data_IF_095921747858
#
_entry.id   IF_095921747858
#
_cell.length_a   1.000
_cell.length_b   1.000
_cell.length_c   1.000
_cell.angle_alpha   90.00
_cell.angle_beta   90.00
_cell.angle_gamma   90.00
#
_symmetry.space_group_name_H-M   'P 1'
#
loop_
_entity.id
_entity.type
_entity.pdbx_description
1 polymer ?
#
# COMPACT_ATOMS: atom_id res chain seq x y z
N UNK A 1 25.42 -7.13 2.19
CA UNK A 1 24.85 -6.78 3.17
C UNK A 1 26.17 -5.94 4.10
N UNK A 2 24.78 -4.88 4.93
CA UNK A 2 25.92 -3.55 5.45
C UNK A 2 26.16 -4.52 6.74
N UNK A 3 27.21 -4.80 7.65
CA UNK A 3 27.25 -5.13 8.80
C UNK A 3 26.34 -4.30 9.97
N UNK A 4 25.24 -4.67 10.53
CA UNK A 4 24.31 -3.91 11.27
C UNK A 4 24.78 -4.13 12.25
N UNK A 5 25.96 -3.31 13.11
CA UNK A 5 25.90 -3.49 14.50
C UNK A 5 25.00 -3.65 15.36
N UNK A 6 24.81 -4.78 16.25
CA UNK A 6 23.70 -5.11 17.10
C UNK A 6 23.42 -3.82 18.56
N UNK A 7 22.19 -3.00 18.10
CA UNK A 7 22.57 -1.83 18.87
C UNK A 7 22.04 -2.54 20.56
N UNK A 8 23.20 -1.75 21.34
CA UNK A 8 23.09 -1.89 22.72
C UNK A 8 21.65 -1.06 23.02
N UNK A 9 20.65 -1.83 23.67
CA UNK A 9 19.35 -0.97 24.78
C UNK A 9 19.56 -0.68 25.35
N UNK A 10 19.73 1.08 25.72
CA UNK A 10 19.62 1.78 27.09
C UNK A 10 18.52 2.14 27.55
N UNK A 11 18.12 2.41 28.53
CA UNK A 11 17.16 2.96 29.20
C UNK A 11 17.09 4.70 28.36
N UNK A 12 17.79 5.23 27.98
CA UNK A 12 17.65 6.59 27.12
C UNK A 12 16.84 6.17 25.71
N UNK A 13 17.53 5.40 25.29
CA UNK A 13 17.49 4.60 23.87
C UNK A 13 15.79 4.41 23.57
N UNK A 14 15.62 3.56 24.78
CA UNK A 14 13.68 2.88 24.37
C UNK A 14 13.09 4.38 25.29
N UNK A 15 12.85 4.90 25.96
CA UNK A 15 12.47 6.17 26.11
C UNK A 15 12.49 7.78 25.34
N UNK A 16 13.70 7.45 24.36
CA UNK A 16 13.58 8.65 23.76
C UNK A 16 12.15 8.58 23.10
N UNK A 17 11.93 10.19 22.75
CA UNK A 17 10.86 10.28 22.15
C UNK A 17 10.91 10.44 20.35
N UNK A 18 9.90 9.69 20.28
CA UNK A 18 9.51 9.07 18.56
C UNK A 18 8.91 10.90 18.01
N UNK A 19 9.17 10.53 16.68
CA UNK A 19 8.47 12.04 16.04
C UNK A 19 7.53 11.70 15.66
N UNK A 20 6.04 12.24 15.68
CA UNK A 20 4.54 11.97 14.30
C UNK A 20 4.40 10.64 14.78
N UNK A 21 3.75 10.16 13.56
CA UNK A 21 3.07 8.65 13.64
C UNK A 21 4.45 7.65 14.18
N UNK A 22 5.52 8.11 14.14
CA UNK A 22 6.13 6.71 14.77
C UNK A 22 5.35 6.37 16.26
N UNK A 23 5.49 7.79 17.09
CA UNK A 23 5.26 7.68 18.21
C UNK A 23 3.69 7.48 18.77
N UNK A 24 2.83 7.58 17.74
CA UNK A 24 1.31 7.10 17.68
C UNK A 24 1.25 5.45 17.67
N UNK A 25 2.39 4.95 16.94
CA UNK A 25 2.35 3.24 16.05
C UNK A 25 2.74 2.62 17.96
N UNK A 26 4.02 3.48 18.32
CA UNK A 26 4.42 2.91 19.76
C UNK A 26 3.72 3.14 20.97
N UNK A 27 2.42 3.98 21.23
CA UNK A 27 1.77 3.77 22.16
C UNK A 27 0.79 2.51 21.82
N UNK A 28 0.12 2.23 20.14
CA UNK A 28 -0.95 1.19 19.74
C UNK A 28 -0.08 0.09 20.23
N UNK A 29 0.94 0.23 20.56
CA UNK A 29 1.82 -1.21 20.30
C UNK A 29 2.28 -1.68 22.04
N UNK A 30 2.17 -0.97 22.68
CA UNK A 30 2.06 -1.13 24.23
C UNK A 30 1.92 -2.27 24.91
N UNK A 31 0.10 -2.45 24.23
CA UNK A 31 -0.69 -3.48 24.45
C UNK A 31 -0.05 -5.03 23.86
N UNK A 32 1.12 -4.91 23.21
CA UNK A 32 1.33 -5.79 22.03
C UNK A 32 1.84 -6.96 22.63
N UNK A 33 1.76 -8.38 22.82
CA UNK A 33 2.46 -9.61 24.22
C UNK A 33 3.30 -10.34 23.00
N UNK A 34 3.65 -9.80 21.92
CA UNK A 34 4.85 -10.37 20.91
C UNK A 34 4.52 -11.70 20.69
N UNK A 35 3.05 -12.32 20.60
CA UNK A 35 2.63 -13.85 20.30
C UNK A 35 3.19 -14.15 18.29
N UNK A 36 3.41 -13.09 17.88
CA UNK A 36 3.48 -13.49 16.24
C UNK A 36 2.88 -13.86 14.98
N UNK A 37 1.29 -13.62 15.77
CA UNK A 37 0.06 -13.93 15.14
C UNK A 37 0.22 -13.26 13.64
N UNK A 38 0.49 -11.97 13.95
CA UNK A 38 0.93 -10.88 12.85
C UNK A 38 1.56 -11.38 11.39
N UNK A 39 2.88 -11.91 12.20
CA UNK A 39 3.80 -12.52 11.23
C UNK A 39 3.72 -13.86 10.51
N UNK A 40 2.74 -14.93 11.18
CA UNK A 40 2.53 -16.09 11.05
C UNK A 40 0.92 -16.21 10.13
N UNK A 41 0.31 -15.08 10.30
CA UNK A 41 -0.55 -14.63 9.17
C UNK A 41 -0.59 -14.12 7.94
N UNK A 42 0.63 -13.12 7.87
CA UNK A 42 1.21 -12.62 6.42
C UNK A 42 1.56 -13.34 5.33
N UNK A 43 0.62 -13.35 3.87
CA UNK A 43 0.60 -13.80 3.10
C UNK A 43 2.15 -13.24 2.57
N UNK A 44 2.58 -12.31 2.66
CA UNK A 44 4.08 -11.63 2.36
C UNK A 44 5.61 -11.87 3.46
N UNK A 45 4.79 -12.80 4.22
CA UNK A 45 5.99 -12.73 5.11
C UNK A 45 7.82 -12.85 4.97
N UNK A 46 7.56 -14.40 3.82
CA UNK A 46 8.61 -14.25 3.35
C UNK A 46 9.30 -13.37 2.15
N UNK A 47 8.77 -12.59 1.81
CA UNK A 47 8.97 -11.65 0.55
C UNK A 47 9.93 -10.37 2.23
N UNK A 48 9.91 -10.05 3.20
CA UNK A 48 10.26 -9.25 4.21
C UNK A 48 11.56 -9.50 4.44
N UNK A 49 12.28 -8.20 4.75
CA UNK A 49 13.60 -8.60 5.07
C UNK A 49 13.32 -8.79 7.03
N UNK A 50 12.84 -8.60 7.91
CA UNK A 50 12.21 -8.71 9.06
C UNK A 50 11.03 -8.96 9.23
N UNK A 51 10.16 -9.79 10.17
CA UNK A 51 8.84 -10.33 10.33
C UNK A 51 7.73 -8.71 11.33
N UNK A 52 6.58 -8.84 10.82
CA UNK A 52 5.87 -8.12 11.07
C UNK A 52 6.07 -7.67 12.99
N UNK A 53 6.07 -8.99 13.32
CA UNK A 53 6.39 -9.23 15.17
C UNK A 53 7.69 -8.40 15.47
N UNK A 54 8.71 -8.17 14.69
CA UNK A 54 10.36 -7.96 15.08
C UNK A 54 10.13 -6.29 14.69
N UNK A 55 9.37 -6.21 13.52
CA UNK A 55 9.22 -4.42 13.20
C UNK A 55 8.64 -3.68 14.48
N UNK A 56 7.40 -4.28 14.64
CA UNK A 56 6.90 -3.74 15.57
C UNK A 56 7.43 -4.26 17.51
N UNK A 57 8.38 -4.74 17.51
CA UNK A 57 9.75 -4.66 18.58
C UNK A 57 10.74 -4.29 18.36
N UNK A 58 11.19 -3.40 17.01
CA UNK A 58 12.29 -2.64 16.62
C UNK A 58 11.06 -1.08 17.02
N UNK A 59 9.78 -1.08 16.87
CA UNK A 59 9.89 0.26 17.28
C UNK A 59 9.19 0.64 18.54
N UNK A 60 8.71 -0.44 19.27
CA UNK A 60 8.97 -0.47 20.65
C UNK A 60 10.24 0.06 21.58
N UNK A 61 11.52 -0.47 21.11
CA UNK A 61 12.56 -0.08 21.49
C UNK A 61 12.97 1.34 20.68
N UNK A 62 12.18 1.95 20.26
CA UNK A 62 12.73 3.39 19.38
C UNK A 62 13.63 2.85 18.46
N UNK A 63 14.18 2.16 17.96
CA UNK A 63 15.47 2.13 16.98
C UNK A 63 15.30 2.22 15.54
N UNK A 64 15.17 3.76 15.80
CA UNK A 64 14.48 4.64 14.20
C UNK A 64 15.22 3.81 12.79
N UNK A 65 16.82 3.85 13.05
CA UNK A 65 18.00 3.56 11.74
C UNK A 65 17.13 2.11 11.27
N UNK A 66 16.81 1.15 12.20
CA UNK A 66 16.76 -0.14 11.72
C UNK A 66 15.28 0.00 11.55
N UNK A 67 14.34 0.88 12.08
CA UNK A 67 12.66 0.73 11.39
C UNK A 67 12.85 1.73 9.74
N UNK A 68 14.13 2.25 9.59
CA UNK A 68 14.10 3.66 8.00
C UNK A 68 14.32 1.87 7.38
N UNK A 69 15.63 1.44 7.40
CA UNK A 69 16.36 0.72 6.62
C UNK A 69 15.67 -0.54 6.22
N UNK A 70 14.28 -1.16 6.75
CA UNK A 70 13.35 -2.32 6.79
C UNK A 70 12.31 -1.76 5.35
N UNK A 71 12.53 -3.20 4.66
CA UNK A 71 11.52 -2.58 3.37
C UNK A 71 10.03 -3.53 4.25
N UNK A 72 9.62 -4.11 5.22
CA UNK A 72 8.88 -4.41 5.87
C UNK A 72 7.61 -3.81 5.20
N UNK A 73 7.42 -2.60 5.44
CA UNK A 73 6.45 -2.07 5.70
C UNK A 73 6.34 -1.61 4.53
N UNK A 74 7.08 -1.62 3.59
CA UNK A 74 6.60 -1.09 2.27
C UNK A 74 6.07 -2.19 1.51
N UNK A 75 6.85 -3.79 1.81
CA UNK A 75 6.62 -4.89 1.04
C UNK A 75 4.77 -5.47 1.59
N UNK A 76 4.23 -4.38 2.69
CA UNK A 76 2.62 -5.05 3.22
C UNK A 76 1.69 -4.91 1.81
N UNK A 77 0.79 -5.92 1.86
CA UNK A 77 -0.32 -5.91 0.60
C UNK A 77 -1.27 -4.71 1.15
N UNK A 78 -1.35 -4.60 2.70
CA UNK A 78 -2.57 -4.21 3.42
C UNK A 78 -3.96 -5.11 3.45
N UNK A 79 -3.50 -7.01 3.30
CA UNK A 79 -4.50 -7.32 3.49
C UNK A 79 -5.11 -7.42 4.82
N UNK A 80 -4.61 -6.84 6.13
CA UNK A 80 -5.35 -7.04 7.32
C UNK A 80 -5.29 -8.42 7.89
N UNK A 81 -5.18 -9.42 7.61
CA UNK A 81 -5.38 -10.69 7.92
C UNK A 81 -4.69 -10.80 9.48
N UNK A 82 -3.13 -9.65 9.62
CA UNK A 82 -2.68 -9.08 10.83
C UNK A 82 -3.30 -8.90 11.87
N UNK A 83 -4.09 -7.64 11.60
CA UNK A 83 -5.29 -6.95 12.27
C UNK A 83 -6.12 -7.43 13.07
N UNK A 84 -6.73 -8.58 11.60
CA UNK A 84 -8.25 -9.45 12.20
C UNK A 84 -7.61 -10.55 13.32
N UNK A 85 -6.48 -10.94 13.19
CA UNK A 85 -5.93 -12.13 14.00
C UNK A 85 -5.31 -11.86 15.15
N UNK A 86 -5.08 -10.55 15.43
CA UNK A 86 -4.82 -9.62 16.49
C UNK A 86 -5.40 -10.04 17.79
N UNK A 87 -4.98 -10.76 19.14
CA UNK A 87 -5.34 -11.02 19.98
C UNK A 87 -5.62 -9.67 21.00
N UNK A 88 -4.74 -8.55 20.72
CA UNK A 88 -4.96 -7.39 21.33
C UNK A 88 -5.99 -6.53 21.07
N UNK A 89 -5.76 -6.62 19.68
CA UNK A 89 -7.34 -5.83 18.90
C UNK A 89 -6.51 -4.54 18.41
N UNK A 90 -5.14 -4.46 18.24
CA UNK A 90 -3.93 -4.17 17.40
C UNK A 90 -4.24 -4.08 16.05
N UNK A 91 -4.77 -2.59 15.42
CA UNK A 91 -4.97 -2.05 14.14
C UNK A 91 -3.48 -2.59 12.96
N UNK A 92 -2.66 -3.69 13.33
CA UNK A 92 -1.30 -3.53 12.55
C UNK A 92 -1.31 -3.40 11.21
N UNK A 93 -2.12 -3.35 10.59
CA UNK A 93 -2.16 -3.04 9.09
C UNK A 93 -2.01 -1.30 8.91
N UNK A 94 -3.21 -0.65 9.71
CA UNK A 94 -2.91 0.93 9.88
C UNK A 94 -1.49 1.64 10.24
N UNK A 95 -0.55 0.65 11.03
CA UNK A 95 0.00 0.69 11.76
C UNK A 95 1.09 0.74 10.48
N UNK A 96 1.20 -0.31 9.61
CA UNK A 96 2.27 -0.23 8.24
C UNK A 96 1.88 0.84 7.31
N UNK A 97 0.87 1.44 7.24
CA UNK A 97 0.02 2.67 6.76
C UNK A 97 0.56 4.06 7.43
N UNK A 98 1.00 4.11 8.44
CA UNK A 98 1.40 5.29 8.95
C UNK A 98 2.58 5.13 9.11
N UNK A 99 3.60 4.04 8.68
CA UNK A 99 4.97 3.70 8.94
C UNK A 99 5.55 4.52 7.16
N UNK A 100 4.78 4.10 5.95
CA UNK A 100 4.69 4.52 4.96
C UNK A 100 4.74 6.16 4.71
N UNK A 101 3.66 7.17 5.75
CA UNK A 101 3.49 8.12 5.89
C UNK A 101 4.21 9.07 6.57
N UNK A 102 4.87 8.16 7.78
CA UNK A 102 6.14 8.77 8.07
C UNK A 102 7.37 9.04 7.33
N UNK A 103 7.81 7.83 7.11
CA UNK A 103 9.14 8.07 6.23
C UNK A 103 9.04 9.08 5.24
N UNK A 104 7.50 9.20 4.39
CA UNK A 104 7.57 10.03 3.62
C UNK A 104 7.93 11.64 4.26
N UNK A 105 6.82 12.16 5.30
CA UNK A 105 6.82 13.16 6.01
C UNK A 105 8.16 13.69 6.53
N UNK A 106 9.29 12.72 7.24
CA UNK A 106 10.10 12.86 7.32
C UNK A 106 11.25 13.42 6.10
N UNK A 107 11.00 13.28 5.08
CA UNK A 107 11.59 13.16 3.80
C UNK A 107 12.53 12.71 3.75
N UNK A 108 12.14 11.13 4.31
CA UNK A 108 13.38 10.21 4.35
C UNK A 108 13.02 9.37 2.78
N UNK A 109 14.23 9.05 2.37
CA UNK A 109 14.33 7.87 1.10
C UNK A 109 13.73 6.94 0.56
N UNK A 110 12.81 7.37 -0.10
CA UNK A 110 12.04 6.39 -0.09
C UNK A 110 12.44 5.28 -1.46
N UNK A 111 11.91 3.92 -1.56
CA UNK A 111 12.07 3.19 -2.43
C UNK A 111 11.84 3.19 -3.91
N UNK A 112 13.12 3.36 -4.82
CA UNK A 112 12.98 4.09 -6.35
C UNK A 112 11.95 4.10 -6.77
N UNK A 113 11.05 2.36 -7.10
CA UNK A 113 10.09 2.08 -7.25
C UNK A 113 8.93 2.93 -6.85
N UNK A 114 8.46 3.45 -5.45
CA UNK A 114 7.25 4.32 -5.21
C UNK A 114 8.26 6.03 -5.65
N UNK A 115 8.97 6.19 -5.74
CA UNK A 115 9.33 7.73 -6.37
C UNK A 115 8.79 7.91 -7.71
N UNK A 116 9.44 6.85 -8.15
CA UNK A 116 9.06 6.66 -9.81
C UNK A 116 7.15 6.69 -10.21
N UNK A 117 6.49 5.62 -9.25
CA UNK A 117 4.99 5.86 -9.45
C UNK A 117 4.49 7.37 -8.80
N UNK A 118 5.12 7.90 -7.86
CA UNK A 118 4.68 9.28 -7.35
C UNK A 118 4.86 10.49 -8.47
N UNK A 119 6.23 10.47 -9.22
CA UNK A 119 6.29 11.61 -10.66
C UNK A 119 5.88 11.13 -11.70
N UNK A 120 5.12 9.60 -11.86
CA UNK A 120 4.03 9.31 -12.89
C UNK A 120 2.76 9.67 -12.69
N UNK A 121 1.89 9.64 -11.72
CA UNK A 121 0.70 10.24 -11.01
C UNK A 121 1.05 11.10 -10.79
N UNK A 122 1.67 12.35 -10.70
CA UNK A 122 1.80 13.73 -10.48
C UNK A 122 2.04 14.41 -12.22
N UNK A 123 2.74 13.53 -12.57
CA UNK A 123 3.26 14.32 -14.25
C UNK A 123 1.94 13.89 -14.86
N UNK A 124 1.58 12.75 -14.79
CA UNK A 124 0.69 11.75 -15.75
C UNK A 124 -0.73 11.63 -15.75
N UNK A 125 -1.30 11.59 -14.20
CA UNK A 125 -2.26 11.69 -13.58
C UNK A 125 -2.98 10.13 -14.08
N UNK A 126 -2.20 9.22 -14.04
CA UNK A 126 -2.14 8.08 -14.12
C UNK A 126 -0.81 7.54 -13.40
N UNK A 127 -1.07 5.67 -12.96
CA UNK A 127 -0.14 4.87 -12.26
C UNK A 127 0.85 4.21 -13.76
N UNK A 128 0.17 4.46 -15.18
CA UNK A 128 0.64 3.46 -15.97
C UNK A 128 2.09 4.23 -17.04
N UNK A 129 1.51 5.95 -16.94
CA UNK A 129 2.59 6.71 -17.68
C UNK A 129 1.93 6.94 -19.45
N UNK A 130 1.08 6.31 -19.52
CA UNK A 130 0.18 6.29 -20.84
C UNK A 130 -0.67 7.62 -20.80
N UNK A 131 -0.78 7.87 -22.30
CA UNK A 131 -1.21 9.58 -22.67
C UNK A 131 -2.93 9.00 -21.97
N UNK A 132 -3.46 9.58 -21.48
CA UNK A 132 -5.08 9.65 -20.96
C UNK A 132 -6.29 9.42 -22.24
N UNK A 133 -5.65 10.07 -23.21
CA UNK A 133 -6.45 10.13 -24.28
C UNK A 133 -6.51 8.65 -24.87
N UNK A 134 -6.12 7.45 -24.08
CA UNK A 134 -6.19 6.23 -24.86
C UNK A 134 -6.65 5.26 -23.79
N UNK A 135 -7.46 5.56 -22.73
CA UNK A 135 -8.32 5.42 -21.65
C UNK A 135 -9.29 4.46 -21.69
N UNK A 136 -9.40 4.64 -23.32
CA UNK A 136 -11.10 3.92 -23.91
C UNK A 136 -10.16 2.64 -25.12
N UNK A 137 -8.81 2.37 -24.81
CA UNK A 137 -8.19 1.03 -25.94
C UNK A 137 -8.74 0.14 -25.34
N UNK A 138 -8.74 0.15 -24.20
CA UNK A 138 -10.01 -1.32 -23.63
C UNK A 138 -10.85 -2.11 -24.71
N UNK A 139 -11.70 -0.92 -25.07
CA UNK A 139 -13.00 -1.31 -25.76
C UNK A 139 -12.69 -1.12 -27.55
N UNK A 140 -10.91 -1.39 -28.00
CA UNK A 140 -11.46 -1.60 -29.41
C UNK A 140 -11.40 -3.18 -29.47
N UNK A 141 -10.97 -4.08 -28.68
CA UNK A 141 -11.39 -5.50 -28.64
C UNK A 141 -12.72 -6.25 -28.48
N UNK A 142 -13.67 -5.37 -28.62
CA UNK A 142 -14.95 -5.31 -28.19
C UNK A 142 -15.73 -6.09 -29.90
N UNK A 143 -16.11 -6.89 -29.82
CA UNK A 143 -17.04 -7.08 -31.25
C UNK A 143 -17.78 -5.82 -31.90
N UNK A 144 -18.91 -5.11 -31.15
CA UNK A 144 -19.55 -3.98 -31.45
C UNK A 144 -18.48 -2.98 -30.08
N UNK A 145 -18.39 -1.61 -30.69
CA UNK A 145 -18.07 -0.99 -29.38
C UNK A 145 -19.15 0.17 -29.49
N UNK A 146 -20.36 0.11 -27.85
CA UNK A 146 -21.25 0.69 -28.61
C UNK A 146 -21.55 1.78 -28.04
N UNK A 147 -21.95 2.69 -28.61
CA UNK A 147 -22.39 4.64 -28.69
C UNK A 147 -22.01 5.34 -27.10
N UNK A 148 -22.62 4.38 -26.44
CA UNK A 148 -23.04 4.51 -24.86
C UNK A 148 -21.40 4.95 -24.22
N UNK A 149 -20.38 4.27 -24.43
CA UNK A 149 -18.76 4.07 -23.86
C UNK A 149 -18.31 5.89 -23.88
N UNK A 150 -18.70 6.29 -25.12
CA UNK A 150 -18.34 7.69 -26.16
C UNK A 150 -18.50 8.38 -24.37
N UNK A 151 -17.86 9.44 -24.21
CA UNK A 151 -18.30 10.92 -22.89
C UNK A 151 -19.55 11.41 -23.63
N UNK A 152 -20.09 11.81 -22.80
CA UNK A 152 -21.47 12.39 -23.23
C UNK A 152 -22.02 13.27 -21.52
N UNK A 153 -22.57 14.25 -22.03
CA UNK A 153 -23.37 15.30 -20.75
C UNK A 153 -24.92 14.79 -20.46
N UNK A 154 -24.97 14.47 -19.04
CA UNK A 154 -25.80 14.37 -18.65
C UNK A 154 -26.04 12.24 -18.86
N UNK A 155 -25.58 11.62 -18.89
CA UNK A 155 -25.68 9.93 -18.51
C UNK A 155 -26.30 9.79 -17.22
N UNK A 156 -27.10 8.48 -17.35
CA UNK A 156 -27.65 8.38 -15.55
C UNK A 156 -26.67 7.55 -15.24
N UNK A 157 -25.47 6.58 -15.68
CA UNK A 157 -24.61 5.92 -15.03
C UNK A 157 -23.39 5.89 -15.83
N UNK A 158 -22.27 6.10 -14.75
CA UNK A 158 -21.00 6.42 -14.85
C UNK A 158 -20.51 5.29 -14.59
N UNK A 159 -19.38 4.72 -15.43
CA UNK A 159 -19.05 3.68 -15.30
C UNK A 159 -17.25 4.13 -15.43
N UNK A 160 -17.11 4.30 -14.10
CA UNK A 160 -15.40 4.48 -13.99
C UNK A 160 -14.09 3.43 -13.69
N UNK A 161 -13.17 2.94 -14.57
CA UNK A 161 -12.44 2.18 -15.19
C UNK A 161 -11.29 2.03 -14.37
N UNK A 162 -10.65 3.49 -13.74
CA UNK A 162 -9.62 3.76 -13.24
C UNK A 162 -8.41 3.24 -14.23
N UNK A 163 -7.25 3.37 -13.68
CA UNK A 163 -5.36 3.51 -14.32
C UNK A 163 -6.03 1.70 -15.01
N UNK A 164 -5.82 0.62 -13.83
CA UNK A 164 -5.49 -0.35 -14.02
C UNK A 164 -6.52 -1.28 -15.73
N UNK A 165 -7.72 -0.91 -15.53
CA UNK A 165 -8.50 -1.46 -16.32
C UNK A 165 -8.91 -0.19 -17.48
N UNK A 166 -7.96 0.76 -17.60
CA UNK A 166 -7.36 1.37 -18.55
C UNK A 166 -6.45 1.05 -19.61
N UNK A 167 -5.47 0.49 -19.41
CA UNK A 167 -4.11 0.52 -19.22
C UNK A 167 -3.31 -0.99 -19.48
N UNK A 168 -3.83 -1.44 -18.45
CA UNK A 168 -3.43 -3.00 -18.22
C UNK A 168 -4.50 -3.85 -19.14
N UNK A 169 -3.64 -5.16 -20.52
CA UNK A 169 -4.73 -5.36 -20.71
C UNK A 169 -4.83 -6.65 -20.22
N UNK A 170 -4.66 -7.18 -19.15
CA UNK A 170 -5.00 -8.48 -18.45
C UNK A 170 -6.11 -7.97 -17.65
N UNK A 171 -6.46 -6.73 -17.90
CA UNK A 171 -8.02 -5.86 -16.67
C UNK A 171 -8.63 -5.67 -17.72
N UNK A 172 -8.16 -5.91 -18.63
CA UNK A 172 -9.50 -5.57 -20.23
C UNK A 172 -10.99 -5.73 -20.26
N UNK A 173 -10.96 -7.23 -19.58
CA UNK A 173 -12.50 -8.18 -19.95
C UNK A 173 -13.06 -7.19 -18.95
N UNK A 174 -12.43 -6.85 -17.28
CA UNK A 174 -13.34 -6.44 -16.37
C UNK A 174 -14.15 -5.09 -17.24
N UNK A 175 -13.82 -3.88 -17.52
CA UNK A 175 -14.69 -2.69 -18.01
C UNK A 175 -15.15 -3.36 -19.18
N UNK A 176 -14.82 -4.53 -19.86
CA UNK A 176 -15.56 -4.81 -21.06
C UNK A 176 -17.19 -5.69 -21.05
N UNK A 177 -16.72 -6.61 -19.71
CA UNK A 177 -17.76 -7.26 -19.35
C UNK A 177 -19.37 -6.59 -18.65
N UNK A 178 -18.39 -5.86 -17.63
CA UNK A 178 -19.51 -4.61 -17.31
C UNK A 178 -20.33 -3.50 -18.13
N UNK A 179 -19.89 -3.05 -19.20
CA UNK A 179 -20.53 -2.27 -20.72
C UNK A 179 -21.30 -3.35 -21.27
N UNK A 180 -21.23 -4.59 -21.05
CA UNK A 180 -22.20 -5.74 -21.99
C UNK A 180 -23.33 -6.04 -20.81
N UNK A 181 -23.04 -5.91 -19.61
CA UNK A 181 -23.96 -6.04 -18.38
C UNK A 181 -25.09 -4.79 -18.58
N UNK A 182 -24.65 -3.70 -18.46
CA UNK A 182 -24.96 -2.13 -18.34
C UNK A 182 -25.82 -2.12 -19.78
N UNK A 183 -25.72 -2.64 -20.89
CA UNK A 183 -26.11 -2.44 -22.18
C UNK A 183 -27.33 -3.55 -22.25
N UNK A 184 -26.91 -4.31 -21.92
CA UNK A 184 -28.65 -5.26 -21.61
C UNK A 184 -29.96 -5.09 -20.20
N UNK A 185 -28.74 -4.16 -19.49
CA UNK A 185 -29.86 -3.75 -18.04
C UNK A 185 -30.79 -2.40 -18.82
N UNK A 186 -30.23 -1.77 -19.73
CA UNK A 186 -31.02 -0.23 -20.63
C UNK A 186 -30.38 0.62 -19.72
#
# INVERSE_FOLDING_TARGET
>A
MADVKKPVLTEELINAPLSGELEHIREDLRTCVQCGSCSASCPAVGLMDITPRSLWQLIRWGLREQIVASRTFWICTQCYACTVRCPRGIVTSENMRLLRKWVADEGLQLPETITKLKETVTTQYNISGEDNARRLIWSENLDQVPESIKPRQNAEVVLFTGCVSSFYPMAYSIPQSMVQILERAG
#
